data_IF_769897762955
#
_entry.id   IF_769897762955
#
_cell.length_a   1.000
_cell.length_b   1.000
_cell.length_c   1.000
_cell.angle_alpha   90.00
_cell.angle_beta   90.00
_cell.angle_gamma   90.00
#
_symmetry.space_group_name_H-M   'P 1'
#
loop_
_entity.id
_entity.type
_entity.pdbx_description
1 polymer ?
#
# COMPACT_ATOMS: atom_id res chain seq x y z
N UNK A 1 36.84 7.34 -25.29
CA UNK A 1 37.01 7.15 -23.99
C UNK A 1 34.85 7.55 -23.13
N UNK A 2 34.12 7.26 -23.29
CA UNK A 2 32.98 7.45 -22.52
C UNK A 2 32.67 7.16 -21.41
N UNK A 3 32.99 7.82 -20.36
CA UNK A 3 32.78 7.43 -19.26
C UNK A 3 31.57 7.15 -18.63
N UNK A 4 31.24 5.53 -18.56
CA UNK A 4 29.92 4.99 -18.28
C UNK A 4 29.65 5.27 -16.67
N UNK A 5 28.55 6.28 -16.34
CA UNK A 5 28.10 7.06 -15.57
C UNK A 5 27.47 5.71 -14.49
N UNK A 6 28.48 5.10 -13.54
CA UNK A 6 27.32 4.35 -13.20
C UNK A 6 26.30 4.91 -11.78
N UNK A 7 24.72 4.71 -12.69
CA UNK A 7 23.97 5.21 -11.80
C UNK A 7 23.68 4.09 -10.66
N UNK A 8 23.69 5.15 -9.13
CA UNK A 8 24.22 4.89 -7.51
C UNK A 8 22.47 4.01 -7.73
N UNK A 9 22.09 3.15 -7.22
CA UNK A 9 21.06 2.45 -6.90
C UNK A 9 20.40 3.07 -5.99
N UNK A 10 19.17 4.09 -6.24
CA UNK A 10 18.39 4.87 -5.23
C UNK A 10 18.02 3.36 -4.55
N UNK A 11 17.92 3.37 -3.00
CA UNK A 11 17.36 3.13 -2.21
C UNK A 11 15.80 3.26 -2.08
N UNK A 12 15.00 2.21 -1.97
CA UNK A 12 13.50 2.06 -2.12
C UNK A 12 12.64 2.57 -0.61
N UNK A 13 12.36 3.20 -1.24
CA UNK A 13 11.03 4.15 -0.29
C UNK A 13 10.09 3.32 -0.01
N UNK A 14 9.41 3.33 1.13
CA UNK A 14 8.17 2.78 1.72
C UNK A 14 7.25 3.55 1.93
N UNK A 15 5.71 3.36 1.68
CA UNK A 15 4.29 3.55 2.06
C UNK A 15 3.40 3.33 2.21
N UNK A 16 2.81 3.20 3.29
CA UNK A 16 1.39 2.62 3.87
C UNK A 16 0.09 3.18 2.86
N UNK A 17 -0.40 2.75 2.45
CA UNK A 17 -1.46 2.38 1.57
C UNK A 17 -3.07 2.34 1.93
N UNK A 18 -4.22 3.10 2.21
CA UNK A 18 -5.37 1.85 2.26
C UNK A 18 -5.79 1.91 1.12
N UNK A 19 -6.37 0.71 1.12
CA UNK A 19 -6.44 -0.13 -0.33
C UNK A 19 -8.09 0.12 -0.93
N UNK A 20 -8.69 0.65 0.43
CA UNK A 20 -10.35 0.72 0.35
C UNK A 20 -10.79 2.25 0.22
N UNK A 21 -11.23 2.44 -0.36
CA UNK A 21 -12.27 3.54 -0.11
C UNK A 21 -14.15 3.65 -0.19
N UNK A 22 -14.35 2.44 0.29
CA UNK A 22 -15.57 2.27 0.67
C UNK A 22 -15.78 2.88 2.47
N UNK A 23 -16.94 3.63 2.49
CA UNK A 23 -16.78 4.19 3.55
C UNK A 23 -17.33 2.90 4.71
N UNK A 24 -17.23 1.61 4.01
CA UNK A 24 -17.61 0.65 4.97
C UNK A 24 -16.45 0.06 5.43
N UNK A 25 -16.37 0.10 6.81
CA UNK A 25 -14.91 0.10 7.19
C UNK A 25 -14.87 -1.84 7.05
N UNK A 26 -14.12 -2.55 6.85
CA UNK A 26 -13.58 -4.06 7.08
C UNK A 26 -14.09 -4.74 8.01
N UNK A 27 -15.08 -5.86 8.44
CA UNK A 27 -14.85 -7.10 9.41
C UNK A 27 -13.54 -7.35 9.23
N UNK A 28 -13.28 -7.22 10.81
CA UNK A 28 -11.58 -7.74 10.97
C UNK A 28 -11.41 -9.19 10.65
N UNK A 29 -12.54 -9.79 10.76
CA UNK A 29 -12.87 -11.37 10.46
C UNK A 29 -12.40 -11.30 8.95
N UNK A 30 -12.69 -10.53 8.28
CA UNK A 30 -12.95 -11.10 6.37
C UNK A 30 -11.21 -11.74 6.04
N UNK A 31 -11.69 -12.83 5.25
CA UNK A 31 -10.57 -13.09 4.51
C UNK A 31 -9.62 -12.23 4.12
N UNK A 32 -8.49 -12.22 4.02
CA UNK A 32 -7.64 -11.30 3.38
C UNK A 32 -7.56 -11.68 1.98
N UNK A 33 -7.67 -13.39 1.38
CA UNK A 33 -8.17 -13.61 -0.19
C UNK A 33 -9.22 -12.88 -0.79
N UNK A 34 -10.35 -12.79 -0.06
CA UNK A 34 -11.84 -12.41 0.19
C UNK A 34 -11.66 -10.57 -0.56
N UNK A 35 -10.84 -10.05 0.41
CA UNK A 35 -10.20 -8.49 0.47
C UNK A 35 -9.52 -8.28 -1.30
N UNK A 36 -8.66 -8.97 -1.25
CA UNK A 36 -7.83 -9.18 -2.56
C UNK A 36 -9.06 -9.47 -3.92
N UNK A 37 -9.19 -10.59 -3.85
CA UNK A 37 -10.41 -10.77 -5.17
C UNK A 37 -11.02 -9.48 -5.34
N UNK A 38 -11.71 -8.75 -4.21
CA UNK A 38 -12.82 -7.56 -4.13
C UNK A 38 -11.89 -6.33 -4.88
N UNK A 39 -10.72 -6.21 -4.42
CA UNK A 39 -10.00 -5.09 -4.71
C UNK A 39 -8.93 -5.18 -6.06
N UNK A 40 -8.39 -5.95 -6.19
CA UNK A 40 -7.09 -6.92 -6.95
C UNK A 40 -5.73 -6.65 -5.88
N UNK A 41 -5.02 -7.64 -6.86
CA UNK A 41 -3.85 -7.55 -5.72
C UNK A 41 -2.52 -6.65 -6.78
N UNK A 42 -2.70 -6.58 -7.64
CA UNK A 42 -1.90 -6.18 -8.82
C UNK A 42 -1.78 -4.16 -9.38
N UNK A 43 -2.48 -3.48 -8.17
CA UNK A 43 -2.56 -1.89 -7.79
C UNK A 43 -3.27 -1.75 -6.63
N UNK A 44 -2.96 -0.84 -6.51
CA UNK A 44 -3.17 0.56 -5.57
C UNK A 44 -3.69 1.68 -5.93
N UNK A 45 -4.79 2.59 -5.74
CA UNK A 45 -5.05 4.02 -5.69
C UNK A 45 -4.17 4.59 -5.25
N UNK A 46 -4.25 5.67 -6.21
CA UNK A 46 -2.95 6.81 -5.64
C UNK A 46 -3.73 7.81 -5.27
N UNK A 47 -4.81 8.87 -6.22
CA UNK A 47 -5.00 9.87 -5.98
C UNK A 47 -6.68 10.48 -7.01
N UNK A 48 -7.03 11.15 -6.36
CA UNK A 48 -8.62 11.95 -6.56
C UNK A 48 -7.58 12.36 -8.09
N UNK A 49 -6.63 13.15 -8.58
CA UNK A 49 -6.06 13.58 -9.87
C UNK A 49 -4.99 12.56 -10.97
N UNK A 50 -5.67 12.99 -12.10
CA UNK A 50 -4.97 11.80 -12.24
C UNK A 50 -3.40 12.36 -12.65
N UNK A 51 -3.13 13.50 -11.75
CA UNK A 51 -1.95 13.99 -11.63
C UNK A 51 -0.91 13.12 -10.84
N UNK A 52 -0.39 11.47 -11.35
CA UNK A 52 0.68 11.20 -10.56
C UNK A 52 0.66 10.85 -9.15
N UNK A 53 1.58 9.66 -8.78
CA UNK A 53 1.95 9.41 -7.85
C UNK A 53 3.64 9.75 -8.11
N UNK A 54 3.37 11.22 -8.33
CA UNK A 54 4.81 11.78 -8.38
C UNK A 54 6.01 11.55 -7.09
N UNK A 55 5.70 10.86 -6.30
CA UNK A 55 6.32 10.45 -5.24
C UNK A 55 6.59 8.38 -5.24
N UNK A 56 5.79 8.16 -5.75
CA UNK A 56 6.08 6.59 -6.08
C UNK A 56 7.19 6.25 -6.86
N UNK A 57 8.19 5.75 -6.80
CA UNK A 57 9.00 5.10 -8.11
C UNK A 57 8.78 3.58 -8.43
N UNK A 58 9.44 3.35 -9.39
CA UNK A 58 9.93 1.55 -9.40
C UNK A 58 10.90 1.14 -7.92
N UNK A 59 10.10 0.13 -7.82
CA UNK A 59 10.63 -0.66 -6.89
C UNK A 59 10.55 -0.20 -5.09
N UNK A 60 9.38 1.16 -5.20
CA UNK A 60 9.36 1.56 -3.74
C UNK A 60 8.70 0.56 -2.70
N UNK A 61 8.38 0.11 -1.70
CA UNK A 61 7.83 -0.37 -1.12
C UNK A 61 6.38 -0.45 -1.31
N UNK A 62 5.41 -0.82 -1.35
CA UNK A 62 3.93 -0.22 -1.04
C UNK A 62 3.38 -1.34 0.24
N UNK A 63 2.85 -0.81 1.39
CA UNK A 63 2.19 -1.69 2.11
C UNK A 63 0.61 -1.80 2.36
N UNK A 64 -0.26 -2.83 1.90
CA UNK A 64 -1.64 -2.55 1.50
C UNK A 64 -2.44 -2.46 3.08
N UNK A 65 -3.32 -1.49 3.58
CA UNK A 65 -3.85 -1.56 4.55
C UNK A 65 -5.30 -1.20 4.40
N UNK A 66 -6.15 -2.04 5.89
CA UNK A 66 -7.62 -1.92 6.09
C UNK A 66 -8.10 -1.35 7.16
N UNK A 67 -8.91 -0.40 7.57
CA UNK A 67 -9.36 0.44 8.45
C UNK A 67 -10.53 -0.79 8.99
N UNK A 68 -10.40 -1.21 9.96
CA UNK A 68 -11.32 -1.83 10.82
C UNK A 68 -11.97 -1.35 12.01
N UNK A 69 -13.04 -1.43 12.45
CA UNK A 69 -14.10 -0.93 13.20
C UNK A 69 -13.90 -1.20 14.79
N UNK A 70 -13.52 -2.59 15.34
CA UNK A 70 -13.45 -2.95 16.53
C UNK A 70 -12.45 -4.06 16.78
N UNK A 71 -11.36 -3.90 17.07
CA UNK A 71 -11.03 -2.82 17.99
C UNK A 71 -10.25 -1.58 16.51
N UNK A 72 -10.87 0.01 16.89
CA UNK A 72 -10.57 1.06 15.92
C UNK A 72 -9.36 0.68 15.25
N UNK A 73 -8.35 0.60 14.37
CA UNK A 73 -7.34 0.05 14.02
C UNK A 73 -7.00 0.17 12.57
N UNK A 74 -6.14 0.34 11.94
CA UNK A 74 -5.58 -0.09 10.73
C UNK A 74 -5.03 -1.30 10.64
N UNK A 75 -4.94 -1.72 9.71
CA UNK A 75 -4.15 -3.44 9.50
C UNK A 75 -3.88 -3.72 8.62
N UNK A 76 -2.29 -3.63 8.63
CA UNK A 76 -1.55 -3.95 7.14
C UNK A 76 -1.46 -5.38 7.11
N UNK A 77 -1.83 -6.14 5.62
CA UNK A 77 -1.88 -7.20 5.58
C UNK A 77 -1.51 -7.92 4.34
N UNK A 78 -0.81 -6.81 4.01
CA UNK A 78 0.21 -7.36 2.65
C UNK A 78 1.13 -5.99 2.47
N UNK A 79 2.08 -6.58 1.14
CA UNK A 79 2.89 -5.71 0.77
C UNK A 79 3.33 -5.88 -0.77
N UNK A 80 3.41 -5.09 -1.81
CA UNK A 80 3.93 -5.30 -2.84
C UNK A 80 5.33 -4.04 -3.32
N UNK A 81 5.89 -4.25 -4.47
CA UNK A 81 6.38 -3.50 -5.10
C UNK A 81 5.86 -2.63 -6.40
N UNK A 82 6.17 -1.23 -5.98
CA UNK A 82 5.98 -0.32 -6.82
C UNK A 82 6.07 -0.67 -7.80
N UNK A 83 5.97 -0.47 -9.55
CA UNK A 83 6.00 -0.34 -10.69
C UNK A 83 5.99 1.02 -11.29
N UNK A 84 6.91 1.59 -11.92
CA UNK A 84 6.99 2.71 -12.60
C UNK A 84 5.41 2.41 -13.42
N UNK A 85 4.76 3.96 -12.91
CA UNK A 85 3.88 4.85 -13.54
C UNK A 85 3.68 4.92 -14.86
N UNK A 86 2.97 4.86 -15.85
CA UNK A 86 2.57 5.24 -17.46
C UNK A 86 1.55 5.79 -17.37
N UNK A 87 1.66 7.02 -17.45
CA UNK A 87 0.11 8.18 -17.91
C UNK A 87 -0.70 7.03 -19.07
N UNK A 88 -2.03 7.55 -18.84
CA UNK A 88 -2.48 6.78 -20.14
C UNK A 88 -2.67 5.19 -19.18
N UNK A 89 -2.12 4.53 -19.25
CA UNK A 89 -2.37 3.11 -19.30
C UNK A 89 -2.53 2.82 -17.55
N UNK A 90 -2.01 3.42 -17.16
CA UNK A 90 -2.18 3.11 -15.41
C UNK A 90 -3.06 4.17 -14.95
N UNK A 91 -4.17 4.31 -15.56
CA UNK A 91 -5.35 5.11 -15.27
C UNK A 91 -6.80 3.76 -15.26
N UNK A 92 -8.15 4.54 -14.48
CA UNK A 92 -9.06 3.75 -14.57
C UNK A 92 -9.97 3.87 -16.04
N UNK A 93 -9.98 2.61 -15.96
CA UNK A 93 -11.29 2.73 -17.72
C UNK A 93 -12.47 3.25 -17.36
N UNK A 94 -13.16 3.01 -18.56
CA UNK A 94 -14.70 3.13 -18.47
C UNK A 94 -15.73 1.53 -17.70
N UNK A 95 -14.83 0.80 -18.13
CA UNK A 95 -15.53 -0.49 -17.90
C UNK A 95 -14.94 -0.73 -15.95
N UNK A 96 -13.97 -0.27 -15.99
CA UNK A 96 -12.81 -0.18 -14.43
C UNK A 96 -14.45 0.43 -13.42
N UNK A 97 -14.16 1.63 -13.98
CA UNK A 97 -15.67 2.59 -13.17
C UNK A 97 -16.89 2.26 -13.17
N UNK A 98 -17.33 1.51 -14.33
CA UNK A 98 -18.46 0.58 -14.40
C UNK A 98 -18.68 -0.52 -13.13
N UNK A 99 -17.48 -0.92 -13.51
CA UNK A 99 -17.75 -1.95 -12.05
C UNK A 99 -17.34 -1.63 -10.44
N UNK A 100 -16.27 -0.79 -10.95
CA UNK A 100 -16.35 -0.20 -9.45
C UNK A 100 -16.22 1.29 -9.17
N UNK A 101 -17.67 2.11 -8.99
CA UNK A 101 -17.75 3.52 -9.18
C UNK A 101 -17.04 4.14 -8.60
N UNK A 102 -16.08 3.98 -7.16
CA UNK A 102 -15.56 5.05 -6.05
C UNK A 102 -13.94 5.10 -7.42
N UNK A 103 -13.97 4.60 -8.24
CA UNK A 103 -12.59 4.84 -8.75
C UNK A 103 -12.72 5.92 -10.19
N UNK A 104 -14.25 6.81 -10.05
CA UNK A 104 -14.07 7.68 -10.84
C UNK A 104 -13.25 8.92 -10.04
N UNK A 105 -13.26 8.66 -8.57
CA UNK A 105 -12.58 9.35 -7.56
C UNK A 105 -11.03 9.45 -8.12
N UNK A 106 -10.98 8.52 -7.58
CA UNK A 106 -9.34 7.57 -7.81
C UNK A 106 -9.20 6.74 -8.81
N UNK A 107 -9.05 7.38 -9.98
CA UNK A 107 -8.60 7.16 -11.24
C UNK A 107 -7.20 6.52 -11.99
N UNK A 108 -6.30 7.28 -11.01
CA UNK A 108 -4.74 6.64 -10.99
C UNK A 108 -4.37 5.64 -9.98
N UNK A 109 -3.72 4.46 -10.67
CA UNK A 109 -3.26 3.37 -10.19
C UNK A 109 -2.01 3.21 -9.77
N UNK A 110 -1.29 2.82 -8.98
CA UNK A 110 0.06 2.35 -8.27
C UNK A 110 0.23 1.11 -9.16
N UNK A 111 0.54 0.49 -10.33
CA UNK A 111 0.93 -0.87 -10.49
C UNK A 111 1.69 -1.57 -9.51
N UNK A 112 1.57 -2.74 -9.22
CA UNK A 112 2.14 -3.95 -8.69
C UNK A 112 2.92 -5.24 -9.03
N UNK A 113 4.26 -5.35 -8.44
CA UNK A 113 4.72 -6.66 -8.86
C UNK A 113 5.11 -7.34 -7.49
N UNK A 114 4.82 -8.80 -7.45
CA UNK A 114 5.63 -9.54 -6.13
C UNK A 114 4.50 -9.30 -5.01
N UNK A 115 3.27 -9.03 -5.08
CA UNK A 115 2.11 -8.86 -4.18
C UNK A 115 2.42 -9.96 -3.19
N UNK A 116 2.78 -10.23 -1.93
CA UNK A 116 2.42 -10.98 -0.86
C UNK A 116 1.50 -10.34 0.20
N UNK A 117 0.33 -11.49 0.46
CA UNK A 117 -0.39 -11.28 1.67
C UNK A 117 -0.78 -12.24 2.54
N UNK A 118 -0.76 -11.85 3.75
CA UNK A 118 -1.20 -13.09 5.01
C UNK A 118 -2.20 -13.91 4.19
N UNK A 119 -2.24 -15.52 4.86
CA UNK A 119 -3.09 -16.18 4.55
C UNK A 119 -3.88 -16.31 5.75
N UNK A 120 -4.78 -15.42 6.09
CA UNK A 120 -5.31 -15.61 6.91
C UNK A 120 -6.66 -14.42 6.86
N UNK A 121 -7.32 -13.92 7.95
CA UNK A 121 -8.01 -12.75 7.81
C UNK A 121 -7.16 -11.72 8.44
N UNK A 122 -7.79 -10.38 7.99
CA UNK A 122 -7.92 -9.03 7.75
C UNK A 122 -6.99 -8.72 9.58
N UNK A 123 -7.99 -9.44 10.46
CA UNK A 123 -6.69 -9.28 11.87
C UNK A 123 -5.80 -9.77 11.97
N UNK A 124 -5.65 -10.56 11.07
CA UNK A 124 -4.05 -11.18 11.25
C UNK A 124 -2.93 -10.35 10.90
N UNK A 125 -3.35 -9.38 10.42
CA UNK A 125 -2.11 -8.09 9.70
C UNK A 125 -1.68 -7.68 10.82
N UNK A 126 -1.02 -6.46 10.72
CA UNK A 126 -0.11 -5.83 11.26
C UNK A 126 -0.90 -4.63 12.17
N UNK A 127 -1.43 -4.42 13.01
CA UNK A 127 -1.70 -3.42 13.87
C UNK A 127 -1.37 -1.69 13.13
N UNK A 128 -1.50 -0.82 12.61
CA UNK A 128 -0.52 0.34 12.09
C UNK A 128 -0.09 1.27 13.48
N UNK A 129 -0.99 1.34 14.29
CA UNK A 129 -1.73 2.07 15.46
C UNK A 129 -0.14 1.48 16.40
N UNK A 130 0.23 0.19 16.51
CA UNK A 130 1.38 -0.27 17.90
C UNK A 130 2.17 0.60 17.24
N UNK A 131 2.36 0.80 16.01
CA UNK A 131 3.52 1.36 15.15
C UNK A 131 3.93 2.69 15.35
N UNK A 132 2.77 3.27 15.00
CA UNK A 132 2.38 4.82 15.32
C UNK A 132 2.94 5.14 17.08
N UNK A 133 2.21 4.25 17.89
CA UNK A 133 2.36 4.22 19.03
C UNK A 133 4.16 3.92 19.88
N UNK A 134 4.73 3.34 19.30
CA UNK A 134 5.80 3.16 19.21
C UNK A 134 7.10 3.71 18.61
N UNK A 135 6.79 4.36 17.73
CA UNK A 135 7.55 4.91 16.82
C UNK A 135 7.33 6.61 17.01
N UNK A 136 6.13 7.26 17.51
CA UNK A 136 5.49 8.25 17.63
C UNK A 136 5.44 9.14 15.91
N UNK A 137 6.48 10.49 16.26
CA UNK A 137 6.68 11.14 15.29
C UNK A 137 7.61 11.05 14.64
N UNK A 138 8.33 9.59 14.46
CA UNK A 138 9.17 9.06 13.62
C UNK A 138 8.70 7.85 12.78
N UNK A 139 7.30 7.38 13.01
CA UNK A 139 6.73 6.74 11.95
C UNK A 139 6.27 7.06 10.45
N UNK A 140 6.04 8.50 10.32
CA UNK A 140 6.55 9.32 8.45
C UNK A 140 7.45 9.89 8.75
N UNK A 141 7.74 10.41 7.59
CA UNK A 141 9.02 11.15 7.32
C UNK A 141 8.06 12.42 7.02
N UNK A 142 6.93 13.06 6.74
CA UNK A 142 6.12 14.26 7.34
C UNK A 142 6.46 14.50 8.53
N UNK A 143 6.17 13.77 9.92
CA UNK A 143 5.55 13.99 10.93
C UNK A 143 7.20 14.05 11.87
N UNK A 144 8.28 13.28 11.11
CA UNK A 144 9.25 13.64 11.61
C UNK A 144 10.22 15.15 10.93
N UNK A 145 9.98 15.40 9.84
CA UNK A 145 10.12 16.69 9.41
C UNK A 145 9.85 17.59 10.26
N UNK A 146 8.15 17.78 10.29
CA UNK A 146 7.46 18.67 11.17
C UNK A 146 8.18 18.62 12.68
N UNK A 147 8.38 17.36 13.29
CA UNK A 147 8.75 17.86 14.78
C UNK A 147 10.23 18.43 14.90
N UNK A 148 10.97 18.26 14.00
CA UNK A 148 12.60 18.71 13.74
C UNK A 148 12.37 20.12 13.21
N UNK A 149 11.40 20.32 12.41
CA UNK A 149 10.86 22.16 12.26
C UNK A 149 10.27 22.81 13.22
N UNK A 150 9.98 22.22 14.69
CA UNK A 150 8.96 22.12 15.65
C UNK A 150 7.57 23.49 14.83
N UNK A 151 6.94 22.62 14.31
CA UNK A 151 5.84 22.82 13.45
C UNK A 151 4.86 21.97 12.52
N UNK A 152 3.81 22.35 12.83
CA UNK A 152 2.50 21.23 12.01
C UNK A 152 2.60 19.98 12.93
N UNK A 153 1.85 19.39 12.12
CA UNK A 153 0.74 18.06 12.80
C UNK A 153 2.18 17.18 13.23
N UNK A 154 2.76 16.43 14.40
CA UNK A 154 3.42 15.49 14.60
C UNK A 154 2.81 14.20 14.97
N UNK A 155 1.94 14.19 15.16
CA UNK A 155 0.55 12.87 15.74
C UNK A 155 0.89 12.57 14.13
N UNK A 156 1.46 11.29 14.45
CA UNK A 156 1.22 10.19 12.86
C UNK A 156 -0.51 9.55 12.82
N UNK A 157 -0.91 9.59 14.16
CA UNK A 157 -2.48 8.82 13.91
C UNK A 157 -3.11 9.74 13.03
N UNK A 158 -2.96 11.27 13.71
CA UNK A 158 -3.74 12.40 12.82
C UNK A 158 -3.25 12.91 11.87
N UNK A 159 -1.69 12.72 11.22
CA UNK A 159 -1.07 12.92 10.39
C UNK A 159 -1.78 12.08 9.07
N UNK A 160 -1.95 10.92 9.38
CA UNK A 160 -2.38 9.41 8.86
C UNK A 160 -4.16 9.50 7.90
N UNK A 161 -4.71 10.38 9.11
CA UNK A 161 -6.21 10.61 8.53
C UNK A 161 -6.44 11.10 7.37
N UNK A 162 -5.46 12.13 7.42
CA UNK A 162 -5.59 13.60 6.18
C UNK A 162 -4.95 12.99 4.65
N UNK A 163 -3.98 11.81 5.00
CA UNK A 163 -3.19 11.53 3.60
C UNK A 163 -3.22 10.32 3.19
N UNK A 164 -4.11 9.87 1.53
CA UNK A 164 -4.27 8.79 1.33
C UNK A 164 -2.70 8.02 0.88
N UNK A 165 -1.88 7.92 1.23
CA UNK A 165 -0.50 7.57 1.18
C UNK A 165 0.50 8.02 1.97
N UNK A 166 1.19 7.82 2.81
CA UNK A 166 2.46 8.37 4.05
C UNK A 166 3.62 6.94 3.54
N UNK A 167 4.39 8.15 3.49
CA UNK A 167 5.64 7.81 3.32
C UNK A 167 6.43 7.38 4.80
N UNK A 168 6.63 6.24 5.03
CA UNK A 168 7.43 5.91 5.93
C UNK A 168 8.97 6.25 5.93
N UNK A 169 9.40 6.08 7.44
CA UNK A 169 10.73 6.21 7.41
C UNK A 169 11.40 5.07 7.83
N UNK A 170 12.56 4.89 7.18
CA UNK A 170 13.59 3.83 7.40
C UNK A 170 13.14 2.99 8.70
N UNK A 171 13.25 3.67 10.06
CA UNK A 171 12.55 2.71 11.25
C UNK A 171 11.56 2.42 10.82
N UNK A 172 10.24 2.90 10.61
CA UNK A 172 9.03 2.42 10.72
C UNK A 172 9.11 1.37 9.41
N UNK A 173 9.61 1.57 8.35
CA UNK A 173 9.83 0.35 7.50
C UNK A 173 10.32 -0.57 7.71
N UNK A 174 11.68 -0.76 8.63
CA UNK A 174 12.11 -1.90 9.30
C UNK A 174 11.19 -2.87 10.50
N UNK A 175 10.58 -1.84 11.19
CA UNK A 175 9.42 -1.83 12.06
C UNK A 175 8.16 -3.43 11.65
N UNK A 176 7.52 -2.36 10.40
CA UNK A 176 6.59 -2.89 10.27
C UNK A 176 6.94 -4.11 9.17
N UNK A 177 7.92 -4.17 8.12
CA UNK A 177 8.54 -5.35 7.55
C UNK A 177 8.97 -6.83 8.59
N UNK A 178 9.12 -6.18 9.45
CA UNK A 178 9.16 -7.35 10.71
C UNK A 178 8.33 -7.84 10.86
N UNK A 179 7.75 -7.40 11.18
CA UNK A 179 6.27 -7.86 12.19
C UNK A 179 5.11 -8.28 10.89
N UNK A 180 5.23 -7.58 9.92
CA UNK A 180 4.24 -8.54 8.38
C UNK A 180 4.80 -9.79 8.30
N UNK A 181 6.49 -9.97 8.24
CA UNK A 181 6.83 -11.58 8.19
C UNK A 181 6.99 -12.37 9.35
N UNK A 182 6.70 -11.54 10.47
CA UNK A 182 6.25 -12.97 11.45
C UNK A 182 4.86 -12.86 10.95
N UNK A 183 4.23 -11.65 10.98
CA UNK A 183 2.34 -12.67 10.59
C UNK A 183 2.61 -13.80 9.36
N UNK A 184 3.06 -13.33 8.29
CA UNK A 184 3.45 -14.65 7.49
C UNK A 184 4.06 -16.02 7.71
N UNK A 185 4.94 -15.65 8.90
CA UNK A 185 5.36 -17.00 9.72
C UNK A 185 3.96 -17.55 10.22
N UNK A 186 3.48 -17.19 11.11
CA UNK A 186 2.56 -17.46 11.94
C UNK A 186 1.03 -18.28 11.32
N UNK A 187 0.64 -17.39 9.97
CA UNK A 187 -0.39 -17.69 9.52
C UNK A 187 -0.18 -18.18 7.94
N UNK A 188 1.18 -17.87 6.99
CA UNK A 188 1.23 -18.29 5.79
C UNK A 188 1.28 -16.79 4.90
N UNK A 189 1.48 -16.95 3.47
CA UNK A 189 1.29 -16.15 2.62
C UNK A 189 0.29 -17.00 1.53
N UNK A 190 -1.38 -16.42 1.23
CA UNK A 190 -1.84 -16.44 0.07
C UNK A 190 -0.05 -16.61 -1.51
N UNK A 191 -0.52 -18.00 -1.38
CA UNK A 191 -0.11 -18.64 -2.51
C UNK A 191 0.28 -17.85 -3.74
N UNK A 192 1.67 -17.91 -4.48
CA UNK A 192 1.48 -17.04 -5.91
C UNK A 192 0.39 -17.59 -7.12
N UNK A 193 0.17 -19.10 -7.08
CA UNK A 193 -0.72 -19.93 -8.03
C UNK A 193 -1.91 -19.28 -7.46
N UNK A 194 -2.77 -19.24 -6.48
CA UNK A 194 -3.58 -18.41 -6.04
C UNK A 194 -3.69 -17.09 -6.01
N UNK A 195 -2.84 -16.43 -6.26
CA UNK A 195 -3.19 -14.92 -6.87
C UNK A 195 -3.28 -14.39 -8.50
N UNK A 196 -2.08 -14.98 -9.16
CA UNK A 196 -2.33 -15.97 -10.22
C UNK A 196 -3.89 -15.74 -10.90
N UNK A 197 -4.90 -17.07 -10.24
CA UNK A 197 -6.24 -17.23 -10.88
C UNK A 197 -6.84 -15.88 -9.80
N UNK A 198 -6.60 -14.82 -9.82
CA UNK A 198 -7.81 -14.17 -9.62
C UNK A 198 -7.73 -13.02 -10.59
N UNK A 199 -9.06 -12.46 -11.20
CA UNK A 199 -9.14 -11.43 -12.17
C UNK A 199 -8.50 -10.33 -11.97
N UNK A 200 -7.62 -10.08 -12.96
CA UNK A 200 -7.00 -9.36 -13.08
C UNK A 200 -7.85 -8.06 -14.35
N UNK A 201 -7.73 -6.82 -13.65
CA UNK A 201 -8.59 -5.48 -14.37
C UNK A 201 -7.53 -5.89 -15.93
N UNK A 202 -9.04 -5.61 -17.50
CA UNK A 202 -8.43 -5.72 -18.62
C UNK A 202 -6.72 -5.35 -19.27
N UNK A 203 -6.68 -5.71 -19.58
CA UNK A 203 -4.64 -5.23 -20.12
C UNK A 203 -3.70 -5.05 -18.84
N UNK A 204 -3.99 -5.96 -17.60
CA UNK A 204 -3.43 -5.72 -16.23
C UNK A 204 -2.63 -7.34 -15.97
N UNK A 205 -3.06 -8.03 -16.95
CA UNK A 205 -2.23 -9.36 -16.71
C UNK A 205 -1.13 -9.95 -15.96
N UNK A 206 -0.92 -10.75 -15.41
CA UNK A 206 0.54 -11.07 -15.02
C UNK A 206 1.36 -10.73 -16.47
N UNK A 207 1.98 -9.84 -15.86
CA UNK A 207 3.17 -9.23 -16.79
C UNK A 207 4.08 -11.18 -16.96
N UNK A 208 3.65 -10.87 -18.53
CA UNK A 208 4.77 -12.46 -18.95
C UNK A 208 5.90 -12.75 -18.25
N UNK A 209 6.65 -13.37 -18.21
CA UNK A 209 7.53 -13.67 -17.39
C UNK A 209 8.91 -12.90 -18.18
#
# INVERSE_FOLDING_TARGET
MTRSASKVARTPRAFVRLVSHDETRADWTLPVIDEVKRLGCHWACSHREARRPRSISDGDIIFMARIVDHPHNILVYGRALAMKHVTGRDSATGADIELRPWKAEWPCYIRLRHPEFVDGTIADGVPLFAMMDELAEKTFTSTKRNAKNGNGNIDPKRAYWHQPSMELTPDATKWLSARLEHAFVQHGRISRRTLALLDWPEGWGPLSR
#
